data_IF_415514717621
#
_entry.id   IF_415514717621
#
_cell.length_a   1.000
_cell.length_b   1.000
_cell.length_c   1.000
_cell.angle_alpha   90.00
_cell.angle_beta   90.00
_cell.angle_gamma   90.00
#
_symmetry.space_group_name_H-M   'P 1'
#
loop_
_entity.id
_entity.type
_entity.pdbx_description
1 polymer ?
#
# COMPACT_ATOMS: atom_id res chain seq x y z
N UNK A 1 -20.31 -2.59 -16.39
CA UNK A 1 -19.62 -3.33 -15.61
C UNK A 1 -18.61 -3.02 -15.34
N UNK A 2 -17.86 -2.60 -17.07
CA UNK A 2 -16.34 -1.88 -16.58
C UNK A 2 -16.08 -0.42 -16.03
N UNK A 3 -17.12 0.48 -15.95
CA UNK A 3 -17.12 1.85 -15.09
C UNK A 3 -17.08 1.67 -13.45
N UNK A 4 -17.85 0.52 -13.13
CA UNK A 4 -18.00 0.15 -11.70
C UNK A 4 -15.97 -0.50 -11.14
N UNK A 5 -16.13 -1.16 -12.22
CA UNK A 5 -15.02 -1.92 -11.47
C UNK A 5 -13.66 -0.62 -11.35
N UNK A 6 -13.85 0.56 -12.32
CA UNK A 6 -12.72 1.73 -12.33
C UNK A 6 -12.99 2.69 -11.16
N UNK A 7 -14.20 2.25 -10.70
CA UNK A 7 -14.26 3.17 -9.48
C UNK A 7 -13.54 2.66 -7.99
N UNK A 8 -13.47 1.22 -7.92
CA UNK A 8 -12.38 0.68 -7.20
C UNK A 8 -11.07 0.68 -7.14
N UNK A 9 -10.41 0.32 -8.62
CA UNK A 9 -9.26 0.54 -8.97
C UNK A 9 -8.72 1.30 -8.87
N UNK A 10 -9.41 2.74 -9.42
CA UNK A 10 -8.27 4.23 -9.64
C UNK A 10 -7.63 4.71 -8.63
N UNK A 11 -7.75 4.28 -7.28
CA UNK A 11 -7.28 4.58 -6.03
C UNK A 11 -6.11 3.54 -6.13
N UNK A 12 -5.80 2.56 -5.69
CA UNK A 12 -5.00 1.64 -5.77
C UNK A 12 -3.97 1.92 -7.02
N UNK A 13 -4.74 1.85 -8.11
CA UNK A 13 -3.48 2.30 -9.38
C UNK A 13 -2.87 3.05 -9.64
N UNK A 14 -3.40 4.19 -8.87
CA UNK A 14 -2.36 5.41 -8.80
C UNK A 14 -1.44 6.12 -7.77
N UNK A 15 -1.48 4.62 -6.53
CA UNK A 15 -1.04 4.73 -5.16
C UNK A 15 0.54 3.50 -5.60
N UNK A 16 -0.02 2.60 -6.81
CA UNK A 16 0.78 1.43 -7.45
C UNK A 16 1.54 2.02 -8.15
N UNK A 17 1.04 2.99 -9.28
CA UNK A 17 2.13 3.83 -10.10
C UNK A 17 2.94 4.33 -9.55
N UNK A 18 2.57 5.47 -8.18
CA UNK A 18 3.52 6.32 -7.59
C UNK A 18 4.31 5.76 -7.00
N UNK A 19 4.27 4.07 -6.32
CA UNK A 19 5.58 3.52 -5.60
C UNK A 19 6.30 2.68 -6.90
N UNK A 20 5.64 2.47 -7.70
CA UNK A 20 6.52 2.05 -8.63
C UNK A 20 7.77 3.10 -9.31
N UNK A 21 7.04 3.96 -9.74
CA UNK A 21 8.06 5.19 -9.68
C UNK A 21 8.94 5.65 -8.71
N UNK A 22 8.68 5.45 -7.56
CA UNK A 22 9.43 5.90 -6.27
C UNK A 22 10.55 4.97 -6.08
N UNK A 23 9.96 3.76 -6.40
CA UNK A 23 11.13 2.39 -5.78
C UNK A 23 11.82 2.10 -7.11
N UNK A 24 11.44 2.13 -8.26
CA UNK A 24 12.23 1.81 -9.56
C UNK A 24 13.06 2.64 -10.40
N UNK A 25 12.12 3.77 -10.44
CA UNK A 25 12.92 5.15 -11.42
C UNK A 25 13.55 5.98 -10.89
N UNK A 26 13.07 6.36 -9.72
CA UNK A 26 13.64 7.20 -8.36
C UNK A 26 15.12 6.99 -8.80
N UNK A 27 15.88 7.90 -9.55
CA UNK A 27 17.60 7.91 -8.85
C UNK A 27 17.94 8.21 -7.35
N UNK A 28 18.95 6.83 -7.23
CA UNK A 28 19.64 7.66 -5.47
C UNK A 28 20.04 8.72 -5.00
N UNK A 29 20.57 9.71 -5.92
CA UNK A 29 20.61 10.87 -6.52
C UNK A 29 19.78 11.75 -5.72
N UNK A 30 18.51 11.67 -6.27
CA UNK A 30 17.91 12.88 -5.98
C UNK A 30 17.54 12.74 -4.35
N UNK A 31 17.25 11.26 -3.90
CA UNK A 31 17.35 10.90 -2.59
C UNK A 31 18.06 12.21 -1.30
N UNK A 32 17.62 13.17 -0.92
CA UNK A 32 18.25 13.94 0.32
C UNK A 32 19.07 13.03 1.40
N UNK A 33 20.19 13.61 1.32
CA UNK A 33 21.07 12.74 2.33
C UNK A 33 20.39 13.40 4.19
N UNK A 34 19.34 12.01 4.92
CA UNK A 34 18.32 12.67 5.99
C UNK A 34 19.67 11.81 7.18
N UNK A 35 20.66 12.27 7.74
CA UNK A 35 21.05 12.32 8.73
C UNK A 35 20.33 12.15 9.78
N UNK A 36 19.40 11.39 10.00
CA UNK A 36 18.54 10.90 11.12
C UNK A 36 19.37 9.81 11.47
N UNK A 37 20.16 9.24 12.80
CA UNK A 37 20.65 8.34 13.32
C UNK A 37 19.52 7.33 13.80
N UNK A 38 18.44 7.31 13.05
CA UNK A 38 17.42 6.23 13.33
C UNK A 38 18.04 4.70 13.45
N UNK A 39 17.60 3.87 14.39
CA UNK A 39 17.65 2.76 14.71
C UNK A 39 17.34 1.44 13.40
N UNK A 40 16.74 2.29 12.74
CA UNK A 40 15.84 1.27 11.57
C UNK A 40 16.31 2.06 10.64
N UNK A 41 16.54 1.73 9.16
CA UNK A 41 16.84 2.94 7.85
C UNK A 41 15.83 3.56 7.66
N UNK A 42 15.89 4.55 7.02
CA UNK A 42 14.50 5.39 6.70
C UNK A 42 14.09 4.56 5.49
N UNK A 43 15.53 3.93 4.67
CA UNK A 43 14.26 2.90 3.46
C UNK A 43 13.36 2.11 3.88
N UNK A 44 13.09 1.52 5.10
CA UNK A 44 12.33 0.70 5.60
C UNK A 44 10.72 1.57 6.26
N UNK A 45 11.16 2.63 6.56
CA UNK A 45 10.53 3.73 7.03
C UNK A 45 9.59 4.28 6.16
N UNK A 46 10.09 4.06 4.91
CA UNK A 46 9.26 4.95 3.59
C UNK A 46 8.52 3.73 2.88
N UNK A 47 9.09 2.33 3.41
CA UNK A 47 8.48 0.88 2.87
C UNK A 47 7.09 1.06 3.21
N UNK A 48 7.22 0.76 5.08
CA UNK A 48 6.11 0.49 5.46
C UNK A 48 4.83 2.01 5.52
N UNK A 49 5.66 3.23 5.16
CA UNK A 49 4.61 4.28 5.09
C UNK A 49 3.83 3.71 3.65
N UNK A 50 4.52 3.74 2.48
CA UNK A 50 4.04 3.38 1.56
C UNK A 50 3.16 1.82 1.11
N UNK A 51 3.56 0.97 1.79
CA UNK A 51 1.88 -0.18 1.95
C UNK A 51 1.19 0.35 2.82
N UNK A 52 1.10 0.69 4.03
CA UNK A 52 0.44 1.15 4.84
C UNK A 52 -0.62 2.05 3.95
N UNK A 53 -0.40 3.23 3.83
CA UNK A 53 -1.17 3.87 2.70
C UNK A 53 -1.55 3.49 1.65
N UNK A 54 -0.96 2.95 1.02
CA UNK A 54 -1.66 1.87 -0.07
C UNK A 54 -3.04 0.72 -0.12
N UNK A 55 -2.26 0.05 0.93
CA UNK A 55 -3.47 -0.86 1.88
C UNK A 55 -4.44 -0.05 2.58
N UNK A 56 -4.45 1.14 3.16
CA UNK A 56 -5.45 1.92 3.49
C UNK A 56 -5.96 2.38 2.73
N UNK A 57 -5.65 3.16 1.78
CA UNK A 57 -6.68 4.10 0.58
C UNK A 57 -7.33 3.25 0.17
N UNK A 58 -6.66 1.30 -0.60
CA UNK A 58 -7.65 0.62 -0.92
C UNK A 58 -8.89 0.01 -0.42
N UNK A 59 -8.41 0.04 1.18
CA UNK A 59 -9.50 -0.34 1.94
C UNK A 59 -10.80 0.94 2.55
N UNK A 60 -10.45 2.10 2.53
CA UNK A 60 -10.56 3.03 3.08
C UNK A 60 -11.94 3.59 1.65
N UNK A 61 -11.39 3.49 0.02
CA UNK A 61 -11.78 3.44 -0.33
C UNK A 61 -12.74 3.00 -0.54
N UNK A 62 -12.88 0.69 -1.10
CA UNK A 62 -14.00 0.21 -0.85
C UNK A 62 -15.15 0.25 0.44
N UNK A 63 -14.51 0.70 1.93
CA UNK A 63 -15.47 0.50 2.73
C UNK A 63 -16.71 1.96 2.70
N UNK A 64 -15.85 3.06 1.90
CA UNK A 64 -16.77 4.37 1.89
C UNK A 64 -17.48 4.25 0.43
N UNK A 65 -17.49 3.68 -0.73
CA UNK A 65 -18.03 3.08 -1.51
C UNK A 65 -19.16 2.48 -1.91
N UNK A 66 -19.20 1.37 -0.64
CA UNK A 66 -19.76 0.48 -0.26
C UNK A 66 -21.04 0.99 1.10
N UNK A 67 -20.34 2.01 1.88
CA UNK A 67 -21.29 2.84 2.72
C UNK A 67 -21.33 1.73 3.81
N UNK A 68 -19.67 1.04 3.90
CA UNK A 68 -19.32 -0.04 5.49
C UNK A 68 -20.45 -1.42 5.13
N UNK A 69 -21.08 -1.44 4.03
CA UNK A 69 -21.56 -3.06 3.80
C UNK A 69 -20.93 -3.40 2.56
N UNK A 70 -19.85 -4.28 3.16
CA UNK A 70 -18.57 -4.52 2.41
C UNK A 70 -18.25 -6.34 2.82
N UNK A 71 -17.86 -6.79 1.67
CA UNK A 71 -17.41 -8.51 2.06
C UNK A 71 -16.06 -8.20 2.36
N UNK A 72 -15.51 -9.32 3.75
CA UNK A 72 -14.54 -9.45 4.21
C UNK A 72 -13.87 -9.62 3.40
N UNK A 73 -14.10 -10.73 2.68
CA UNK A 73 -13.09 -11.53 1.94
C UNK A 73 -12.02 -10.57 0.71
N UNK A 74 -13.06 -9.67 0.03
CA UNK A 74 -12.80 -8.78 -0.51
C UNK A 74 -11.94 -8.36 -0.66
N UNK A 75 -11.93 -7.44 0.90
CA UNK A 75 -10.89 -6.60 1.39
C UNK A 75 -9.78 -7.05 1.97
N UNK A 76 -9.89 -7.75 2.42
CA UNK A 76 -8.67 -8.63 2.67
C UNK A 76 -7.57 -9.14 1.29
N UNK A 77 -8.11 -9.64 0.46
CA UNK A 77 -7.73 -9.69 -0.74
C UNK A 77 -7.59 -8.37 -1.67
N UNK A 78 -8.12 -7.78 -1.16
CA UNK A 78 -7.75 -6.44 -2.29
C UNK A 78 -6.83 -4.91 -1.52
N UNK A 79 -6.98 -5.32 -0.37
CA UNK A 79 -6.53 -4.17 0.82
C UNK A 79 -5.21 -5.16 1.14
N UNK A 80 -5.07 -6.15 1.76
CA UNK A 80 -3.94 -6.93 2.15
C UNK A 80 -3.23 -7.53 1.26
N UNK A 81 -3.80 -8.74 0.49
CA UNK A 81 -2.80 -9.32 0.00
C UNK A 81 -2.55 -8.98 -1.63
N UNK A 82 -3.17 -8.01 -2.11
CA UNK A 82 -2.38 -7.57 -3.21
C UNK A 82 -1.58 -6.48 -3.73
N UNK A 83 -1.39 -5.67 -2.35
CA UNK A 83 -0.45 -5.00 -1.72
C UNK A 83 1.10 -5.63 -1.48
N UNK A 84 0.81 -6.69 -0.81
CA UNK A 84 2.09 -7.61 -0.45
C UNK A 84 2.44 -8.15 -1.65
N UNK A 85 1.70 -8.94 -2.47
CA UNK A 85 1.94 -9.42 -3.60
C UNK A 85 2.83 -8.69 -5.04
N UNK A 86 2.21 -7.62 -4.94
CA UNK A 86 3.21 -6.10 -5.40
C UNK A 86 4.18 -5.91 -4.91
N UNK A 87 4.29 -5.80 -3.68
CA UNK A 87 5.59 -4.87 -3.08
C UNK A 87 6.46 -6.38 -3.16
N UNK A 88 6.32 -7.57 -3.06
CA UNK A 88 7.19 -9.25 -3.31
C UNK A 88 7.60 -8.55 -5.31
N UNK A 89 6.25 -8.14 -6.21
CA UNK A 89 6.46 -8.14 -6.73
C UNK A 89 7.38 -7.01 -7.56
N UNK A 90 7.64 -5.37 -7.01
CA UNK A 90 8.12 -4.68 -7.05
C UNK A 90 9.97 -5.52 -6.42
N UNK A 91 10.24 -5.52 -5.60
CA UNK A 91 11.53 -6.09 -4.97
C UNK A 91 12.24 -7.35 -6.19
N UNK A 92 11.64 -8.22 -6.56
CA UNK A 92 12.01 -8.91 -7.64
C UNK A 92 12.35 -8.21 -9.37
N UNK A 93 11.49 -6.79 -9.24
CA UNK A 93 11.87 -5.71 -10.65
C UNK A 93 12.98 -5.52 -10.40
N UNK A 94 13.53 -4.56 -9.20
CA UNK A 94 14.36 -3.46 -8.75
C UNK A 94 15.36 -4.46 -8.76
N UNK A 95 15.81 -5.77 -8.29
CA UNK A 95 16.68 -7.00 -8.91
C UNK A 95 17.10 -7.29 -10.37
N UNK A 96 16.07 -7.62 -10.68
CA UNK A 96 16.64 -8.08 -12.24
C UNK A 96 16.43 -6.60 -13.16
N UNK A 97 15.89 -5.79 -12.51
CA UNK A 97 16.19 -4.90 -14.37
C UNK A 97 16.19 -3.40 -13.56
N UNK A 98 16.70 -3.34 -12.29
CA UNK A 98 17.30 -1.66 -11.92
C UNK A 98 18.24 -1.58 -11.34
N UNK A 99 19.35 -1.98 -11.85
CA UNK A 99 20.63 -1.75 -11.09
C UNK A 99 20.80 -0.37 -10.52
N UNK A 100 21.32 0.12 -9.38
CA UNK A 100 22.19 -0.96 -8.63
C UNK A 100 20.90 -1.15 -7.48
N UNK A 101 19.65 -1.20 -7.87
CA UNK A 101 18.98 -1.63 -6.91
C UNK A 101 18.54 -3.11 -6.56
N UNK A 102 19.01 -3.65 -5.26
CA UNK A 102 18.54 -4.91 -5.12
C UNK A 102 17.46 -5.42 -4.31
N UNK A 103 17.48 -6.61 -4.35
CA UNK A 103 15.73 -6.85 -3.36
C UNK A 103 16.54 -6.90 -2.35
N UNK A 104 15.27 -6.76 -1.29
CA UNK A 104 15.75 -6.48 0.11
C UNK A 104 14.46 -6.93 1.09
N UNK A 105 15.34 -8.10 1.96
CA UNK A 105 13.84 -9.18 2.37
C UNK A 105 13.19 -8.15 3.88
N UNK A 106 13.86 -6.96 3.90
CA UNK A 106 13.71 -5.71 5.04
C UNK A 106 12.41 -5.07 4.30
N UNK A 107 12.65 -4.61 2.97
CA UNK A 107 11.59 -4.37 2.67
C UNK A 107 10.73 -4.67 2.25
N UNK A 108 10.53 -6.07 1.96
CA UNK A 108 9.39 -7.01 2.03
C UNK A 108 8.69 -6.82 3.03
N UNK A 109 9.55 -7.49 4.17
CA UNK A 109 8.92 -7.29 5.62
C UNK A 109 7.91 -6.39 6.24
N UNK A 110 8.92 -4.38 5.69
CA UNK A 110 8.23 -3.32 5.96
C UNK A 110 7.13 -3.23 4.77
N UNK A 111 7.05 -3.77 4.02
CA UNK A 111 5.80 -3.19 2.87
C UNK A 111 4.58 -4.69 4.10
N UNK A 112 4.49 -5.66 4.18
CA UNK A 112 4.38 -6.72 4.84
C UNK A 112 3.27 -5.85 6.49
N UNK A 113 4.53 -5.50 7.16
CA UNK A 113 4.04 -4.66 8.20
C UNK A 113 2.79 -3.31 7.98
N UNK A 114 3.25 -2.71 6.79
CA UNK A 114 2.64 -1.78 6.70
C UNK A 114 0.83 -2.24 6.15
N UNK A 115 0.83 -3.32 5.20
CA UNK A 115 -0.30 -3.70 4.58
C UNK A 115 -0.93 -3.82 5.92
N UNK A 116 -0.33 -4.73 6.89
CA UNK A 116 -1.11 -5.53 7.68
C UNK A 116 -1.90 -4.42 8.87
N UNK A 117 -0.74 -3.56 9.28
CA UNK A 117 -1.48 -2.22 10.50
C UNK A 117 -2.53 -1.20 9.85
N UNK A 118 -2.94 -1.43 8.26
CA UNK A 118 -3.78 -0.67 7.90
C UNK A 118 -5.27 -1.10 8.13
N UNK A 119 -5.16 -2.64 8.56
CA UNK A 119 -6.47 -3.21 8.69
C UNK A 119 -7.41 -2.78 9.78
N UNK A 120 -6.59 -2.78 11.33
CA UNK A 120 -7.34 -2.16 12.19
C UNK A 120 -8.03 -0.79 11.57
N UNK A 121 -7.41 0.05 11.00
CA UNK A 121 -7.79 1.03 11.00
C UNK A 121 -8.95 0.91 9.99
N UNK A 122 -8.89 -0.07 8.63
CA UNK A 122 -9.91 -0.01 8.19
C UNK A 122 -11.34 -0.64 8.69
N UNK A 123 -10.87 -1.55 9.92
CA UNK A 123 -12.22 -2.17 10.49
C UNK A 123 -12.82 -0.87 11.20
N UNK A 124 -12.03 -0.05 12.01
CA UNK A 124 -12.58 1.02 12.88
C UNK A 124 -13.35 1.94 11.69
N UNK A 125 -12.80 2.42 10.82
CA UNK A 125 -13.63 3.37 9.86
C UNK A 125 -14.63 2.74 9.26
N UNK A 126 -14.88 1.45 8.81
CA UNK A 126 -16.02 0.72 8.63
C UNK A 126 -16.96 0.55 9.73
N UNK A 127 -16.94 0.54 11.16
CA UNK A 127 -17.80 1.27 11.99
C UNK A 127 -18.67 2.07 12.06
N UNK A 128 -17.42 3.09 11.90
CA UNK A 128 -18.13 4.35 12.06
C UNK A 128 -18.98 4.84 10.68
N UNK A 129 -18.76 4.18 9.61
CA UNK A 129 -19.37 4.74 8.31
C UNK A 129 -20.72 3.75 8.59
N UNK A 130 -20.64 2.63 8.85
CA UNK A 130 -21.91 1.62 8.93
C UNK A 130 -22.69 2.35 10.04
N UNK A 131 -22.37 3.01 11.29
CA UNK A 131 -22.96 3.49 12.24
C UNK A 131 -23.52 5.09 11.97
N UNK A 132 -23.17 5.76 10.41
CA UNK A 132 -23.65 6.55 9.86
C UNK A 132 -25.35 6.28 9.05
N UNK A 133 -24.80 5.24 8.06
CA UNK A 133 -25.87 4.31 7.58
C UNK A 133 -27.47 3.43 7.86
N UNK A 134 -27.47 3.94 8.71
CA UNK A 134 -28.01 2.77 9.61
C UNK A 134 -28.78 4.11 10.65
N UNK A 135 -28.74 5.40 10.39
CA UNK A 135 -29.48 6.50 10.95
C UNK A 135 -30.46 7.00 10.13
#
# INVERSE_FOLDING_TARGET
MFLNLLKYTYVPLLIAALIFYLCCLITVSDIPDVEIDFFIPFDKVAHFFMYFGFSGATALNYIYLKKGDIDVSRLLIWAFLMPILYGALIEVLQDRYFPPRAADWYDFLADGLGALTALPIAIVFRNYILKQTTK
#
